data_IF_405758863514
#
_entry.id   IF_405758863514
#
_cell.length_a   1.000
_cell.length_b   1.000
_cell.length_c   1.000
_cell.angle_alpha   90.00
_cell.angle_beta   90.00
_cell.angle_gamma   90.00
#
_symmetry.space_group_name_H-M   'P 1'
#
loop_
_entity.id
_entity.type
_entity.pdbx_description
1 polymer ?
#
# COMPACT_ATOMS: atom_id res chain seq x y z
N UNK A 1 1.33 -11.53 1.01
CA UNK A 1 0.04 -10.39 0.62
C UNK A 1 0.38 -9.62 2.45
N UNK A 2 1.03 -9.93 3.24
CA UNK A 2 0.85 -9.90 4.90
C UNK A 2 1.32 -8.67 5.02
N UNK A 3 2.50 -8.18 4.40
CA UNK A 3 3.27 -6.80 5.10
C UNK A 3 2.61 -5.63 4.68
N UNK A 4 1.58 -5.91 3.81
CA UNK A 4 0.56 -4.69 3.83
C UNK A 4 -0.48 -4.39 4.50
N UNK A 5 -1.15 -5.71 4.92
CA UNK A 5 -1.96 -6.32 6.16
C UNK A 5 -1.17 -5.40 7.56
N UNK A 6 0.32 -6.19 7.62
CA UNK A 6 0.98 -5.60 8.91
C UNK A 6 1.07 -4.46 9.06
N UNK A 7 1.38 -3.34 8.11
CA UNK A 7 1.27 -1.76 7.75
C UNK A 7 -0.31 -1.42 8.50
N UNK A 8 -1.35 -1.99 8.09
CA UNK A 8 -2.62 -1.38 8.56
C UNK A 8 -2.71 -1.55 10.17
N UNK A 9 -2.04 -2.98 10.25
CA UNK A 9 -2.77 -3.60 11.74
C UNK A 9 -1.83 -2.06 12.95
N UNK A 10 -0.58 -1.99 12.29
CA UNK A 10 0.67 -1.34 12.70
C UNK A 10 -0.20 0.39 12.90
N UNK A 11 -1.03 0.70 12.31
CA UNK A 11 -1.85 2.25 12.41
C UNK A 11 -3.14 2.00 12.88
N UNK A 12 -3.64 1.01 12.93
CA UNK A 12 -5.40 1.01 13.25
C UNK A 12 -5.27 1.58 14.46
N UNK A 13 -4.25 1.63 15.61
CA UNK A 13 -4.74 2.62 17.14
C UNK A 13 -4.84 4.36 16.56
N UNK A 14 -3.72 4.85 15.75
CA UNK A 14 -3.89 6.08 14.84
C UNK A 14 -5.00 6.24 13.81
N UNK A 15 -5.90 5.60 13.26
CA UNK A 15 -6.84 5.51 12.08
C UNK A 15 -8.01 5.81 12.87
N UNK A 16 -8.98 6.46 12.83
CA UNK A 16 -10.41 6.23 12.75
C UNK A 16 -10.62 4.80 11.75
N UNK A 17 -11.45 3.94 12.61
CA UNK A 17 -11.67 2.86 12.21
C UNK A 17 -12.18 2.56 10.54
N UNK A 18 -13.35 3.65 10.33
CA UNK A 18 -13.71 4.09 8.79
C UNK A 18 -12.71 4.00 7.64
N UNK A 19 -11.82 4.58 8.37
CA UNK A 19 -10.74 4.99 7.30
C UNK A 19 -9.64 3.48 7.25
N UNK A 20 -9.39 2.57 8.32
CA UNK A 20 -9.05 1.47 7.98
C UNK A 20 -10.16 0.13 7.63
N UNK A 21 -11.21 0.51 7.64
CA UNK A 21 -12.05 -0.18 6.85
C UNK A 21 -12.02 -0.01 5.49
N UNK A 22 -12.20 1.43 4.72
CA UNK A 22 -11.86 1.85 3.57
C UNK A 22 -10.87 0.99 2.75
N UNK A 23 -9.54 1.43 3.66
CA UNK A 23 -8.59 0.70 2.68
C UNK A 23 -8.09 -0.98 3.05
N UNK A 24 -8.84 -1.27 3.48
CA UNK A 24 -8.75 -2.99 3.91
C UNK A 24 -9.86 -3.09 2.55
N UNK A 25 -11.06 -2.90 2.37
CA UNK A 25 -11.82 -3.14 1.55
C UNK A 25 -11.18 -2.72 0.34
N UNK A 26 -10.65 -1.25 0.17
CA UNK A 26 -9.85 -1.70 -1.57
C UNK A 26 -8.49 -2.33 -1.61
N UNK A 27 -7.83 -2.74 -0.76
CA UNK A 27 -6.61 -3.68 -0.53
C UNK A 27 -7.55 -5.06 -0.98
N UNK A 28 -8.32 -5.26 -0.49
CA UNK A 28 -9.49 -6.62 -0.62
C UNK A 28 -9.73 -7.00 -2.47
N UNK A 29 -9.61 -5.55 -2.59
CA UNK A 29 -10.34 -5.76 -4.31
C UNK A 29 -8.90 -6.06 -5.05
N UNK A 30 -7.84 -5.52 -4.62
CA UNK A 30 -6.37 -5.33 -5.10
C UNK A 30 -5.93 -6.80 -5.37
N UNK A 31 -6.11 -7.84 -4.12
CA UNK A 31 -6.03 -9.06 -3.68
C UNK A 31 -6.65 -9.90 -4.73
N UNK A 32 -8.10 -9.48 -4.67
CA UNK A 32 -8.92 -10.22 -5.88
C UNK A 32 -8.25 -10.37 -7.74
N UNK A 33 -8.00 -9.18 -7.76
CA UNK A 33 -7.54 -9.16 -8.92
C UNK A 33 -6.25 -9.79 -8.85
N UNK A 34 -5.40 -9.95 -8.01
CA UNK A 34 -4.07 -10.68 -7.81
C UNK A 34 -4.53 -12.20 -8.22
N UNK A 35 -5.36 -12.42 -7.78
CA UNK A 35 -5.50 -13.88 -7.39
C UNK A 35 -6.43 -14.55 -8.77
N UNK A 36 -7.59 -13.47 -9.37
CA UNK A 36 -7.86 -13.65 -11.09
C UNK A 36 -6.85 -13.60 -11.95
N UNK A 37 -5.66 -13.27 -11.57
CA UNK A 37 -4.75 -12.62 -12.60
C UNK A 37 -5.13 -12.07 -13.78
N UNK A 38 -5.86 -10.83 -12.71
CA UNK A 38 -6.38 -9.48 -13.64
C UNK A 38 -4.93 -8.41 -14.01
N UNK A 39 -3.98 -8.72 -12.63
CA UNK A 39 -2.16 -8.37 -12.29
C UNK A 39 -1.66 -8.45 -13.55
N UNK A 40 -1.02 -7.26 -14.48
CA UNK A 40 0.28 -8.26 -14.97
C UNK A 40 1.45 -8.29 -14.30
N UNK A 41 2.49 -8.73 -14.69
CA UNK A 41 3.59 -9.09 -13.88
C UNK A 41 4.56 -8.15 -13.62
N UNK A 42 4.42 -6.51 -14.42
CA UNK A 42 4.90 -5.52 -13.70
C UNK A 42 4.25 -4.86 -12.50
N UNK A 43 3.13 -5.10 -12.67
CA UNK A 43 2.23 -4.43 -11.74
C UNK A 43 2.59 -5.28 -10.23
N UNK A 44 2.40 -6.74 -10.25
CA UNK A 44 2.90 -7.34 -9.22
C UNK A 44 4.02 -7.09 -8.52
N UNK A 45 5.39 -7.34 -9.72
CA UNK A 45 6.38 -7.11 -9.10
C UNK A 45 6.56 -5.68 -8.17
N UNK A 46 6.25 -4.47 -8.68
CA UNK A 46 6.31 -3.54 -8.11
C UNK A 46 5.46 -3.17 -6.91
N UNK A 47 4.24 -3.80 -6.72
CA UNK A 47 3.31 -4.15 -5.12
C UNK A 47 4.74 -4.86 -4.82
N UNK A 48 5.31 -5.93 -5.08
CA UNK A 48 5.70 -6.54 -3.72
C UNK A 48 7.00 -5.27 -2.97
N UNK A 49 7.54 -4.86 -4.23
CA UNK A 49 8.40 -3.73 -4.04
C UNK A 49 8.02 -2.51 -2.73
N UNK A 50 6.64 -1.92 -3.17
CA UNK A 50 6.37 -0.94 -2.38
C UNK A 50 5.65 -1.62 -0.70
N UNK A 51 5.39 -2.80 -0.82
CA UNK A 51 4.94 -3.23 0.14
C UNK A 51 6.01 -3.64 1.17
N UNK A 52 7.08 -3.83 0.49
CA UNK A 52 8.62 -4.01 1.54
C UNK A 52 8.87 -2.51 1.61
N UNK A 53 9.11 -1.69 1.25
CA UNK A 53 9.10 0.01 1.19
C UNK A 53 8.62 0.54 2.15
N UNK A 54 6.85 0.19 2.40
CA UNK A 54 6.24 0.58 3.15
C UNK A 54 6.36 -0.05 4.77
N UNK A 55 6.96 -1.20 4.99
CA UNK A 55 7.62 -2.02 6.11
C UNK A 55 8.68 -1.57 6.64
N UNK A 56 9.91 -1.35 5.51
CA UNK A 56 10.79 -0.96 6.00
C UNK A 56 11.10 0.88 6.46
N UNK A 57 9.42 1.18 6.21
CA UNK A 57 9.81 2.36 6.70
C UNK A 57 9.97 3.54 5.49
N UNK A 58 10.58 3.22 4.68
CA UNK A 58 11.28 3.67 3.29
C UNK A 58 10.03 4.68 2.39
N UNK A 59 9.18 5.68 2.96
CA UNK A 59 8.06 6.27 1.99
C UNK A 59 8.40 6.80 0.96
N UNK A 60 9.61 7.30 1.20
CA UNK A 60 9.76 8.12 -0.05
C UNK A 60 10.17 7.17 -1.43
N UNK A 61 10.48 6.08 -1.25
CA UNK A 61 10.60 4.72 -2.38
C UNK A 61 9.20 4.05 -2.48
N UNK A 62 8.15 4.03 -1.46
CA UNK A 62 7.02 3.94 -1.82
C UNK A 62 6.34 4.62 -2.55
N UNK A 63 6.82 5.60 -2.08
CA UNK A 63 5.93 7.24 -3.11
C UNK A 63 6.19 6.83 -4.31
N UNK A 64 7.35 6.90 -4.51
CA UNK A 64 8.14 6.68 -6.13
C UNK A 64 7.75 5.73 -6.69
N UNK A 65 7.56 3.93 -6.51
CA UNK A 65 6.91 3.48 -7.34
C UNK A 65 5.32 3.58 -7.21
N UNK A 66 4.72 3.91 -6.28
CA UNK A 66 3.23 4.36 -6.41
C UNK A 66 3.13 5.22 -7.72
N UNK A 67 3.85 6.20 -7.73
CA UNK A 67 3.90 7.36 -9.25
C UNK A 67 3.91 6.62 -10.11
N UNK A 68 5.27 5.51 -10.01
CA UNK A 68 5.66 5.15 -11.41
C UNK A 68 3.90 3.44 -11.64
N UNK A 69 3.49 2.99 -10.84
CA UNK A 69 2.45 2.70 -11.37
C UNK A 69 1.20 3.16 -11.65
N UNK A 70 0.95 4.54 -10.91
CA UNK A 70 0.36 5.47 -11.49
C UNK A 70 0.75 5.65 -13.34
N UNK A 71 1.80 5.88 -13.33
CA UNK A 71 1.94 6.13 -15.11
C UNK A 71 2.00 5.09 -16.08
N UNK A 72 2.52 4.01 -15.80
CA UNK A 72 2.73 2.59 -16.50
C UNK A 72 1.29 1.67 -16.45
N UNK A 73 0.71 1.87 -15.21
CA UNK A 73 -0.56 1.00 -15.38
C UNK A 73 -1.56 1.47 -14.42
N UNK A 74 -1.63 2.76 -15.16
CA UNK A 74 -3.04 3.47 -14.29
C UNK A 74 -4.15 2.45 -14.32
N UNK A 75 -4.43 2.02 -15.37
CA UNK A 75 -6.00 0.96 -15.68
C UNK A 75 -6.19 -0.55 -15.01
N UNK A 76 -5.11 -0.65 -14.35
CA UNK A 76 -5.22 -1.89 -13.55
C UNK A 76 -5.20 -0.99 -12.25
N UNK A 77 -4.53 -0.31 -11.76
CA UNK A 77 -4.35 0.12 -10.65
C UNK A 77 -5.43 1.57 -9.90
N UNK A 78 -5.89 1.99 -10.75
CA UNK A 78 -6.63 3.09 -10.25
C UNK A 78 -7.44 3.02 -9.18
N UNK A 79 -8.42 1.78 -9.10
CA UNK A 79 -9.61 1.60 -8.44
C UNK A 79 -9.40 1.05 -6.80
N UNK A 80 -8.25 0.75 -6.72
CA UNK A 80 -6.96 0.47 -5.36
C UNK A 80 -6.05 1.11 -5.14
N UNK A 81 -5.33 1.97 -5.71
CA UNK A 81 -4.47 2.60 -5.86
C UNK A 81 -4.32 3.67 -4.44
N UNK A 82 -5.82 4.52 -4.41
CA UNK A 82 -5.59 5.89 -3.63
C UNK A 82 -5.90 5.02 -2.09
N UNK A 83 -5.96 4.05 -1.65
CA UNK A 83 -5.95 2.95 -0.48
C UNK A 83 -4.39 3.01 -0.45
N UNK A 84 -3.94 2.52 -1.17
CA UNK A 84 -2.32 2.47 -1.04
C UNK A 84 -1.26 4.38 -0.67
N UNK A 85 -2.43 4.85 -2.02
CA UNK A 85 -1.38 6.44 -1.57
C UNK A 85 -1.74 6.98 -0.12
N UNK A 86 -2.57 6.60 0.35
CA UNK A 86 -3.46 7.13 1.69
C UNK A 86 -2.66 6.55 2.81
N UNK A 87 -2.22 5.10 2.71
CA UNK A 87 -1.16 4.49 3.26
C UNK A 87 0.11 5.07 3.89
N UNK A 88 0.59 5.26 2.18
CA UNK A 88 1.96 5.85 2.12
C UNK A 88 2.27 7.30 2.84
N UNK A 89 1.23 8.26 3.08
CA UNK A 89 0.92 9.28 3.72
C UNK A 89 0.53 9.19 4.94
N UNK A 90 0.19 7.88 5.70
CA UNK A 90 -0.21 7.57 7.14
C UNK A 90 0.56 7.12 7.40
N UNK A 91 1.59 6.89 6.64
CA UNK A 91 3.00 5.65 7.25
C UNK A 91 4.18 6.88 7.55
N UNK A 92 3.91 8.14 6.40
CA UNK A 92 4.73 9.20 6.33
C UNK A 92 4.30 10.06 8.07
N UNK A 93 3.28 10.15 8.21
CA UNK A 93 2.65 11.61 9.49
C UNK A 93 2.57 10.07 10.59
N UNK A 94 2.88 9.27 10.63
CA UNK A 94 3.04 8.75 11.91
C UNK A 94 4.48 8.09 11.74
N UNK A 95 5.05 9.24 11.80
CA UNK A 95 6.57 8.80 12.23
C UNK A 95 7.35 9.15 13.42
N UNK A 96 5.98 8.51 14.18
CA UNK A 96 6.35 7.89 15.76
C UNK A 96 7.24 6.34 15.56
N UNK A 97 7.82 6.00 14.40
CA UNK A 97 8.76 4.50 14.20
C UNK A 97 10.07 5.04 15.10
N UNK A 98 10.22 4.70 16.27
CA UNK A 98 11.69 4.95 16.98
C UNK A 98 12.35 3.96 16.05
N UNK A 99 13.62 4.64 15.40
CA UNK A 99 14.43 3.71 14.67
C UNK A 99 15.10 2.28 15.57
N UNK A 100 15.37 1.54 15.46
CA UNK A 100 15.41 0.55 16.29
C UNK A 100 17.01 -0.14 16.10
N UNK A 101 17.45 0.52 17.57
CA UNK A 101 19.27 0.77 17.28
C UNK A 101 20.22 -0.30 16.98
#
# INVERSE_FOLDING_TARGET
>A
MDALQDVINKLQDTLEKRVADDISRRLQVMSQNWTNGKLSQGVKSRMIKLAKALDDGSVDEAHHIHISLMVDFVAEVNQWMVAVKKLINLVRSSSTFPTHS
#
